data_IF_455810086605
#
_entry.id   IF_455810086605
#
_cell.length_a   1.000
_cell.length_b   1.000
_cell.length_c   1.000
_cell.angle_alpha   90.00
_cell.angle_beta   90.00
_cell.angle_gamma   90.00
#
_symmetry.space_group_name_H-M   'P 1'
#
loop_
_entity.id
_entity.type
_entity.pdbx_description
1 polymer ?
#
# COMPACT_ATOMS: atom_id res chain seq x y z
N UNK A 1 42.03 7.86 4.15
CA UNK A 1 40.17 7.78 3.41
C UNK A 1 39.89 6.70 2.66
N UNK A 2 38.92 6.11 3.72
CA UNK A 2 38.10 4.86 4.37
C UNK A 2 36.89 5.09 3.59
N UNK A 3 36.62 5.77 2.24
CA UNK A 3 35.31 6.12 1.17
C UNK A 3 34.62 5.16 0.50
N UNK A 4 35.36 4.02 0.61
CA UNK A 4 35.14 2.98 -0.57
C UNK A 4 33.67 2.02 0.57
N UNK A 5 34.15 2.02 1.99
CA UNK A 5 33.30 1.02 3.10
C UNK A 5 32.13 1.75 3.19
N UNK A 6 31.84 3.23 3.38
CA UNK A 6 30.36 3.87 3.49
C UNK A 6 29.73 3.42 2.41
N UNK A 7 30.67 3.94 1.25
CA UNK A 7 29.75 3.90 -0.10
C UNK A 7 29.10 2.44 -0.26
N UNK A 8 29.76 1.32 -0.05
CA UNK A 8 29.24 -0.16 -0.15
C UNK A 8 28.25 -0.44 0.90
N UNK A 9 28.54 0.32 1.69
CA UNK A 9 27.36 0.07 3.38
C UNK A 9 25.83 1.17 2.63
N UNK A 10 26.21 2.28 2.50
CA UNK A 10 24.75 2.41 1.48
C UNK A 10 24.40 1.96 0.47
N UNK A 11 25.36 1.56 -0.47
CA UNK A 11 24.55 0.61 -1.44
C UNK A 11 23.82 -0.36 -1.30
N UNK A 12 24.48 -0.98 -0.06
CA UNK A 12 23.53 -2.57 0.24
C UNK A 12 22.45 -2.23 1.31
N UNK A 13 22.63 -1.29 1.89
CA UNK A 13 21.17 -0.36 2.55
C UNK A 13 20.38 -0.11 1.78
N UNK A 14 20.32 0.55 0.11
CA UNK A 14 19.45 0.87 -0.50
C UNK A 14 19.12 -0.39 -1.17
N UNK A 15 20.10 -1.07 -1.76
CA UNK A 15 19.58 -2.08 -2.33
C UNK A 15 18.84 -3.27 -1.67
N UNK A 16 18.85 -3.47 -0.07
CA UNK A 16 17.57 -4.20 0.53
C UNK A 16 16.19 -3.10 0.76
N UNK A 17 16.48 -1.82 0.77
CA UNK A 17 15.09 -1.37 0.46
C UNK A 17 13.95 -1.27 -0.60
N UNK A 18 14.83 -1.36 -1.19
CA UNK A 18 14.39 -1.05 -3.11
C UNK A 18 13.70 -2.81 -2.94
N UNK A 19 14.27 -4.00 -2.73
CA UNK A 19 13.83 -5.34 -2.79
C UNK A 19 12.71 -5.08 -1.31
N UNK A 20 12.65 -4.76 -0.24
CA UNK A 20 11.86 -4.71 0.51
C UNK A 20 10.49 -3.80 -0.36
N UNK A 21 10.75 -2.70 -1.08
CA UNK A 21 9.78 -2.09 -1.62
C UNK A 21 9.12 -2.91 -2.65
N UNK A 22 10.22 -3.55 -3.58
CA UNK A 22 9.55 -4.03 -4.81
C UNK A 22 8.45 -5.64 -4.28
N UNK A 23 8.94 -6.25 -3.48
CA UNK A 23 8.04 -7.32 -2.19
C UNK A 23 7.56 -6.94 -1.51
N UNK A 24 7.04 -5.46 -1.67
CA UNK A 24 5.81 -4.82 -0.80
C UNK A 24 4.05 -5.35 -0.78
N UNK A 25 4.36 -5.80 -0.11
CA UNK A 25 2.25 -6.38 0.08
C UNK A 25 1.71 -6.02 1.22
N UNK A 26 0.25 -5.77 1.26
CA UNK A 26 -0.30 -5.97 2.41
C UNK A 26 -0.59 -6.84 3.44
N UNK A 27 0.23 -7.10 4.71
CA UNK A 27 -0.09 -7.98 5.97
C UNK A 27 -1.50 -8.48 5.79
N UNK A 28 -1.48 -10.03 6.29
CA UNK A 28 -2.68 -10.14 6.62
C UNK A 28 -3.64 -9.60 7.94
N UNK A 29 -4.33 -9.24 7.93
CA UNK A 29 -5.27 -8.57 9.04
C UNK A 29 -4.99 -6.81 9.14
N UNK A 30 -3.83 -6.56 8.39
CA UNK A 30 -3.18 -4.94 8.32
C UNK A 30 -4.84 -4.78 7.46
N UNK A 31 -4.59 -3.00 8.08
CA UNK A 31 -5.89 -1.96 7.48
C UNK A 31 -5.05 -1.37 6.43
N UNK A 32 -5.41 -0.24 5.60
CA UNK A 32 -4.83 0.61 4.86
C UNK A 32 -3.81 1.54 5.19
N UNK A 33 -4.76 2.03 6.50
CA UNK A 33 -3.69 3.07 7.21
C UNK A 33 -2.30 2.16 7.86
N UNK A 34 -2.40 1.12 7.93
CA UNK A 34 -1.18 0.59 9.02
C UNK A 34 0.06 0.14 7.54
N UNK A 35 -0.81 -0.29 6.50
CA UNK A 35 -0.54 -0.43 5.22
C UNK A 35 0.39 0.49 4.64
N UNK A 36 -0.41 1.64 4.86
CA UNK A 36 0.15 2.94 3.52
C UNK A 36 1.29 3.32 4.91
N UNK A 37 1.84 3.38 6.11
CA UNK A 37 2.25 3.64 7.35
C UNK A 37 3.97 3.15 7.22
N UNK A 38 3.32 1.73 7.22
CA UNK A 38 4.69 0.76 6.56
C UNK A 38 5.67 1.23 5.64
N UNK A 39 4.89 1.11 4.43
CA UNK A 39 5.02 1.36 2.58
C UNK A 39 5.75 2.80 2.76
N UNK A 40 5.44 3.88 3.52
CA UNK A 40 6.25 5.11 3.82
C UNK A 40 7.20 5.64 4.74
N UNK A 41 7.59 4.59 5.04
CA UNK A 41 8.11 4.01 5.79
C UNK A 41 9.73 3.77 4.92
N UNK A 42 9.57 2.80 4.37
CA UNK A 42 10.34 2.60 3.36
C UNK A 42 10.46 3.63 2.49
N UNK A 43 9.55 4.18 1.63
CA UNK A 43 9.89 4.83 0.67
C UNK A 43 10.93 6.31 1.72
N UNK A 44 10.42 6.70 2.66
CA UNK A 44 11.00 7.53 3.28
C UNK A 44 12.93 6.86 4.19
N UNK A 45 12.74 6.16 3.94
CA UNK A 45 14.42 5.57 4.24
C UNK A 45 14.94 6.19 2.85
N UNK A 46 14.32 5.22 1.58
CA UNK A 46 14.71 5.05 0.39
C UNK A 46 15.33 6.96 -0.05
N UNK A 47 14.28 7.71 0.43
CA UNK A 47 14.04 9.18 0.09
C UNK A 47 15.39 9.22 1.04
N UNK A 48 15.98 9.30 2.10
CA UNK A 48 16.90 9.71 3.21
C UNK A 48 18.14 9.33 2.61
N UNK A 49 18.14 8.09 1.65
CA UNK A 49 19.13 7.45 0.78
C UNK A 49 19.86 8.31 -0.58
N UNK A 50 18.99 8.80 -1.01
CA UNK A 50 18.76 9.71 -2.64
C UNK A 50 18.12 9.04 -3.52
N UNK A 51 17.50 7.74 -3.10
CA UNK A 51 16.64 7.37 -3.88
C UNK A 51 14.83 7.86 -3.89
N UNK A 52 14.46 8.08 -4.76
CA UNK A 52 13.12 9.06 -4.85
C UNK A 52 11.89 8.14 -5.70
N UNK A 53 11.16 8.21 -5.74
CA UNK A 53 10.43 7.76 -6.28
C UNK A 53 9.17 8.67 -6.68
N UNK A 54 8.57 8.61 -7.90
CA UNK A 54 7.47 9.90 -8.12
C UNK A 54 6.02 8.95 -7.65
N UNK A 55 5.48 10.16 -7.64
CA UNK A 55 3.51 10.34 -7.15
C UNK A 55 3.10 9.20 -8.15
N UNK A 56 3.58 8.58 -9.77
CA UNK A 56 3.02 8.22 -10.46
C UNK A 56 3.36 6.43 -10.12
N UNK A 57 4.80 6.27 -9.84
CA UNK A 57 5.77 5.26 -9.01
C UNK A 57 4.35 4.69 -7.56
N UNK A 58 4.09 5.54 -7.07
CA UNK A 58 3.69 5.42 -5.45
C UNK A 58 2.43 4.70 -5.72
N UNK A 59 1.55 5.96 -6.51
CA UNK A 59 -0.02 5.49 -7.15
C UNK A 59 0.01 3.83 -7.63
N UNK A 60 0.93 3.64 -8.85
CA UNK A 60 0.65 2.27 -9.08
C UNK A 60 1.49 1.06 -8.86
N UNK A 61 1.69 1.55 -7.59
CA UNK A 61 2.50 0.35 -6.37
C UNK A 61 1.34 -0.37 -5.48
N UNK A 62 0.75 1.08 -4.83
CA UNK A 62 -0.40 0.78 -3.70
C UNK A 62 -1.54 -0.16 -4.36
N UNK A 63 -2.22 -0.59 -5.52
CA UNK A 63 -3.38 -1.22 -6.01
C UNK A 63 -2.40 -2.44 -5.88
N UNK A 64 -1.08 -2.97 -6.71
CA UNK A 64 -0.67 -3.83 -6.71
C UNK A 64 -0.15 -4.90 -5.48
N UNK A 65 -0.23 -4.26 -3.74
CA UNK A 65 0.45 -4.27 -2.95
C UNK A 65 -1.02 -5.22 -2.19
N UNK A 66 -2.07 -4.86 -2.97
CA UNK A 66 -3.64 -5.12 -1.87
C UNK A 66 -3.65 -6.83 -1.86
N UNK A 67 -4.34 -7.02 -0.99
CA UNK A 67 -5.22 -8.31 -1.08
C UNK A 67 -6.22 -9.21 -2.22
N UNK A 68 -5.61 -10.00 -3.05
CA UNK A 68 -7.28 -10.47 -4.14
C UNK A 68 -8.02 -9.99 -3.62
N UNK A 69 -8.64 -10.20 -2.68
CA UNK A 69 -10.15 -9.73 -1.80
C UNK A 69 -10.73 -8.31 -2.45
N UNK A 70 -9.60 -7.31 -2.91
CA UNK A 70 -9.59 -5.82 -2.93
C UNK A 70 -9.80 -5.67 -5.10
N UNK A 71 -9.22 -6.87 -5.74
CA UNK A 71 -9.46 -6.88 -6.71
C UNK A 71 -10.27 -6.05 -8.20
N UNK A 72 -11.26 -6.62 -6.84
CA UNK A 72 -12.61 -6.06 -8.14
C UNK A 72 -12.68 -4.31 -7.87
N UNK A 73 -12.62 -3.97 -6.86
CA UNK A 73 -12.01 -2.44 -6.30
C UNK A 73 -10.99 -1.65 -6.89
N UNK A 74 -9.80 -2.65 -7.01
CA UNK A 74 -8.60 -1.99 -7.86
C UNK A 74 -8.77 -1.65 -9.51
N UNK A 75 -9.47 -2.87 -9.83
CA UNK A 75 -9.79 -2.42 -10.95
C UNK A 75 -11.11 -1.42 -11.84
N UNK A 76 -12.25 -0.91 -10.67
CA UNK A 76 -12.86 -0.53 -10.57
C UNK A 76 -12.39 1.17 -10.54
N UNK A 77 -11.18 1.40 -9.71
CA UNK A 77 -10.05 2.65 -9.61
C UNK A 77 -9.55 2.87 -11.14
N UNK A 78 -9.18 1.76 -11.52
CA UNK A 78 -8.30 2.06 -12.81
C UNK A 78 -9.27 2.00 -13.93
N UNK A 79 -10.55 1.80 -13.90
CA UNK A 79 -11.60 2.17 -15.26
C UNK A 79 -11.89 3.22 -15.16
N UNK A 80 -11.76 3.85 -13.83
CA UNK A 80 -12.52 5.51 -13.54
C UNK A 80 -11.16 6.20 -13.20
N UNK A 81 -10.01 5.78 -12.95
CA UNK A 81 -9.35 7.19 -12.96
C UNK A 81 -8.64 6.70 -13.60
N UNK A 82 -7.86 7.65 -14.13
CA UNK A 82 -6.39 8.27 -14.47
C UNK A 82 -5.00 7.74 -13.54
N UNK A 83 -3.98 6.60 -13.34
CA UNK A 83 -3.27 6.77 -12.12
C UNK A 83 -2.54 7.62 -12.41
N UNK A 84 -1.71 8.05 -13.51
CA UNK A 84 -0.75 8.75 -13.27
C UNK A 84 -0.64 10.55 -12.96
N UNK A 85 -2.22 10.84 -12.86
CA UNK A 85 -2.78 12.04 -12.84
C UNK A 85 -3.02 12.07 -11.29
N UNK A 86 -3.18 10.78 -10.97
CA UNK A 86 -4.18 10.39 -9.70
C UNK A 86 -3.49 11.07 -8.24
N UNK A 87 -3.71 11.79 -7.30
CA UNK A 87 -3.32 12.35 -5.93
C UNK A 87 -2.92 10.78 -5.10
N UNK A 88 -1.98 10.54 -4.90
CA UNK A 88 -1.74 9.64 -3.63
C UNK A 88 -3.07 9.49 -2.39
N UNK A 89 -3.27 10.53 -2.07
CA UNK A 89 -3.84 10.76 -0.88
C UNK A 89 -5.35 10.62 -1.72
N UNK A 90 -6.25 10.86 -2.92
CA UNK A 90 -7.37 10.17 -3.42
C UNK A 90 -7.12 8.81 -3.20
N UNK A 91 -6.31 8.14 -3.50
CA UNK A 91 -6.10 7.02 -3.98
C UNK A 91 -6.44 6.20 -2.46
N UNK A 92 -5.87 6.48 -1.27
CA UNK A 92 -5.97 6.25 -0.41
C UNK A 92 -7.20 6.55 0.65
N UNK A 93 -7.74 7.51 0.30
CA UNK A 93 -9.11 7.68 0.95
C UNK A 93 -10.10 7.17 0.37
N UNK A 94 -10.08 6.62 -0.91
CA UNK A 94 -10.54 5.64 -1.78
C UNK A 94 -10.60 4.33 -1.38
N UNK A 95 -9.25 4.17 -0.55
CA UNK A 95 -9.65 2.65 -0.09
C UNK A 95 -9.81 2.51 1.20
N UNK A 96 -9.58 3.37 1.89
CA UNK A 96 -10.01 3.48 3.43
C UNK A 96 -11.55 3.25 3.50
N UNK A 97 -12.37 4.61 1.90
CA UNK A 97 -13.94 4.61 2.09
C UNK A 97 -13.95 2.89 2.46
N UNK A 98 -13.90 2.27 0.86
CA UNK A 98 -13.98 0.78 0.86
C UNK A 98 -14.04 -0.18 2.17
N UNK A 99 -12.78 -0.14 2.87
CA UNK A 99 -12.38 -0.72 3.99
C UNK A 99 -13.67 -0.56 4.89
N UNK A 100 -14.07 0.63 5.29
CA UNK A 100 -14.81 0.72 6.21
C UNK A 100 -16.28 -0.01 5.86
N UNK A 101 -16.96 0.24 4.63
CA UNK A 101 -18.28 -0.20 3.70
C UNK A 101 -17.68 -2.03 4.14
N UNK A 102 -16.77 -2.50 3.73
CA UNK A 102 -16.91 -3.82 3.68
C UNK A 102 -16.73 -4.80 5.21
N UNK A 103 -16.34 -3.86 6.40
CA UNK A 103 -16.42 -4.14 7.91
C UNK A 103 -17.53 -3.49 8.26
N UNK A 104 -18.31 -2.77 7.90
CA UNK A 104 -20.02 -2.62 7.84
C UNK A 104 -20.82 -3.67 7.32
N UNK A 105 -20.67 -4.20 5.98
CA UNK A 105 -20.96 -5.01 5.52
C UNK A 105 -21.03 -6.52 6.32
N UNK A 106 -19.86 -6.62 6.41
CA UNK A 106 -19.28 -8.00 7.21
C UNK A 106 -20.02 -8.16 8.58
N UNK A 107 -20.07 -6.91 9.33
CA UNK A 107 -21.04 -7.22 10.74
C UNK A 107 -22.45 -7.26 10.57
N UNK A 108 -22.93 -6.63 9.32
CA UNK A 108 -24.61 -6.69 9.16
C UNK A 108 -25.10 -7.88 8.51
N UNK A 109 -23.96 -8.94 7.94
CA UNK A 109 -23.99 -10.47 7.78
C UNK A 109 -24.38 -11.30 8.83
N UNK A 110 -23.13 -10.85 9.57
CA UNK A 110 -23.50 -12.03 11.19
C UNK A 110 -24.72 -11.97 11.55
N UNK A 111 -24.76 -10.53 12.24
CA UNK A 111 -26.23 -9.91 12.49
C UNK A 111 -27.08 -10.59 11.65
N UNK A 112 -27.74 -10.86 10.80
CA UNK A 112 -28.74 -12.02 9.77
C UNK A 112 -28.52 -13.11 9.87
N UNK A 113 -27.11 -13.80 9.96
CA UNK A 113 -27.13 -15.33 10.33
C UNK A 113 -27.86 -15.69 11.82
N UNK A 114 -27.05 -14.90 12.62
CA UNK A 114 -27.39 -15.11 13.98
C UNK A 114 -29.08 -14.94 14.58
N UNK A 115 -29.64 -14.01 13.58
CA UNK A 115 -30.91 -13.78 13.77
C UNK A 115 -31.90 -15.23 13.16
N UNK A 116 -31.71 -15.66 11.48
CA UNK A 116 -31.88 -16.55 10.86
C UNK A 116 -32.03 -18.31 11.75
N UNK A 117 -31.46 -18.22 12.55
CA UNK A 117 -30.65 -19.52 13.23
C UNK A 117 -31.07 -19.92 14.58
N UNK A 118 -32.03 -18.68 14.94
CA UNK A 118 -33.11 -18.45 16.18
C UNK A 118 -34.54 -18.42 15.76
#
# INVERSE_FOLDING_TARGET
VTYEGTNQVKDTKINRLVHDYELFTMLENENISSMYAHFNDIINALKGLGKVYSNHELVSKIPRCSPKSWEPKVTAIEEAKDLSTLPLEDLLGSLMTHELKMSDQARNEREKKMIALK
#
